data_IF_950054641190
#
_entry.id   IF_950054641190
#
_cell.length_a   1.000
_cell.length_b   1.000
_cell.length_c   1.000
_cell.angle_alpha   90.00
_cell.angle_beta   90.00
_cell.angle_gamma   90.00
#
_symmetry.space_group_name_H-M   'P 1'
#
loop_
_entity.id
_entity.type
_entity.pdbx_description
1 polymer ?
#
# COMPACT_ATOMS: atom_id res chain seq x y z
N UNK A 1 -6.00 2.26 -5.55
CA UNK A 1 -6.26 1.19 -5.05
C UNK A 1 -5.34 0.26 -5.81
N UNK A 2 -4.91 -0.78 -5.58
CA UNK A 2 -3.09 -1.65 -5.72
C UNK A 2 -4.23 -2.34 -6.69
N UNK A 3 -3.36 -2.40 -8.04
CA UNK A 3 -4.17 -3.71 -9.02
C UNK A 3 -3.60 -5.17 -8.17
N UNK A 4 -4.69 -5.79 -8.72
CA UNK A 4 -4.74 -7.06 -8.13
C UNK A 4 -3.49 -7.99 -8.33
N UNK A 5 -2.72 -7.72 -9.40
CA UNK A 5 -1.38 -8.38 -9.81
C UNK A 5 -0.15 -7.64 -8.74
N UNK A 6 -0.53 -6.53 -8.37
CA UNK A 6 0.44 -6.10 -7.11
C UNK A 6 0.19 -6.54 -5.61
N UNK A 7 -0.94 -6.87 -5.90
CA UNK A 7 -1.62 -7.39 -4.27
C UNK A 7 -0.81 -8.89 -4.34
N UNK A 8 -0.96 -9.97 -5.39
CA UNK A 8 -1.05 -11.47 -5.57
C UNK A 8 0.61 -10.96 -5.16
N UNK A 9 1.74 -10.59 -5.76
CA UNK A 9 3.04 -10.34 -5.55
C UNK A 9 3.14 -10.17 -4.37
N UNK A 10 2.61 -9.10 -3.39
CA UNK A 10 2.84 -8.68 -2.10
C UNK A 10 2.25 -10.04 -1.64
N UNK A 11 1.57 -10.44 -1.66
CA UNK A 11 1.32 -11.65 -0.66
C UNK A 11 2.27 -13.12 -0.46
N UNK A 12 2.19 -13.33 -2.02
CA UNK A 12 3.85 -14.21 -2.35
C UNK A 12 4.81 -13.63 -1.49
N UNK A 13 5.42 -12.81 -1.67
CA UNK A 13 6.67 -12.58 -1.11
C UNK A 13 6.53 -12.60 0.61
N UNK A 14 5.36 -12.01 1.25
CA UNK A 14 5.58 -11.79 2.80
C UNK A 14 4.88 -13.83 2.90
N UNK A 15 4.75 -14.22 2.23
CA UNK A 15 4.48 -16.07 2.12
C UNK A 15 5.53 -16.73 2.44
N UNK A 16 6.85 -16.49 1.54
CA UNK A 16 8.12 -16.33 1.75
C UNK A 16 8.61 -16.20 2.85
N UNK A 17 8.57 -15.02 3.26
CA UNK A 17 9.65 -14.69 4.45
C UNK A 17 9.78 -15.83 5.66
N UNK A 18 10.78 -16.16 6.26
CA UNK A 18 11.24 -17.21 6.92
C UNK A 18 11.04 -16.69 8.43
N UNK A 19 10.83 -15.11 8.45
CA UNK A 19 10.79 -14.02 9.74
C UNK A 19 8.85 -13.70 9.48
N UNK A 20 8.28 -14.58 10.77
CA UNK A 20 6.85 -14.35 10.68
C UNK A 20 6.75 -13.20 11.17
N UNK A 21 7.18 -12.71 11.99
CA UNK A 21 6.82 -11.31 12.80
C UNK A 21 7.07 -10.52 11.90
N UNK A 22 8.04 -9.93 11.15
CA UNK A 22 8.06 -9.09 10.11
C UNK A 22 7.31 -9.13 9.16
N UNK A 23 6.46 -10.75 8.50
CA UNK A 23 5.72 -10.66 7.49
C UNK A 23 4.30 -10.18 7.67
N UNK A 24 4.11 -10.52 9.06
CA UNK A 24 2.77 -10.12 9.52
C UNK A 24 3.00 -8.06 9.79
N UNK A 25 3.79 -7.72 10.76
CA UNK A 25 4.41 -6.41 10.22
C UNK A 25 3.95 -5.60 9.07
N UNK A 26 4.86 -6.12 8.04
CA UNK A 26 4.62 -5.59 6.48
C UNK A 26 3.14 -6.13 5.92
N UNK A 27 2.37 -6.78 6.69
CA UNK A 27 1.06 -7.02 5.98
C UNK A 27 0.30 -5.94 6.35
N UNK A 28 0.18 -5.95 7.63
CA UNK A 28 -0.26 -4.94 8.38
C UNK A 28 -0.06 -3.14 7.95
N UNK A 29 1.37 -3.30 7.54
CA UNK A 29 1.92 -1.99 6.51
C UNK A 29 0.54 -1.76 5.29
N UNK A 30 0.83 -2.89 4.62
CA UNK A 30 0.20 -3.05 3.64
C UNK A 30 -1.24 -2.61 3.33
N UNK A 31 -1.98 -3.11 4.52
CA UNK A 31 -3.15 -2.84 4.79
C UNK A 31 -3.37 -1.62 5.09
N UNK A 32 -2.89 -1.19 5.77
CA UNK A 32 -2.85 0.15 6.29
C UNK A 32 -2.63 1.56 5.10
N UNK A 33 -2.04 0.97 4.29
CA UNK A 33 -1.47 1.95 3.43
C UNK A 33 -3.06 2.01 2.19
N UNK A 34 -3.37 0.28 2.16
CA UNK A 34 -4.01 0.22 0.75
C UNK A 34 -5.61 0.96 1.58
N UNK A 35 -6.10 0.17 2.73
CA UNK A 35 -7.18 1.28 2.99
C UNK A 35 -7.57 2.70 2.92
N UNK A 36 -6.44 3.13 3.10
CA UNK A 36 -5.97 5.25 3.12
C UNK A 36 -6.57 5.46 1.93
N UNK A 37 -5.06 4.79 0.68
CA UNK A 37 -5.34 5.14 -1.03
C UNK A 37 -6.40 4.46 -1.29
N UNK A 38 -7.49 3.58 -0.96
CA UNK A 38 -8.56 3.40 -1.21
C UNK A 38 -9.58 4.55 -0.53
N UNK A 39 -9.53 4.98 0.60
CA UNK A 39 -10.96 5.89 0.95
C UNK A 39 -10.35 7.12 0.07
N UNK A 40 -9.40 7.52 -0.18
CA UNK A 40 -9.40 9.07 -1.04
C UNK A 40 -9.39 9.05 -2.16
N UNK A 41 -9.12 7.53 -3.05
CA UNK A 41 -9.96 7.41 -4.33
C UNK A 41 -11.53 7.13 -4.84
N UNK A 42 -11.75 6.71 -3.49
CA UNK A 42 -13.19 6.92 -3.31
C UNK A 42 -14.11 8.60 -2.72
N UNK A 43 -12.96 9.04 -2.89
CA UNK A 43 -13.42 10.29 -2.54
C UNK A 43 -14.71 10.57 -1.16
N UNK A 44 -14.39 9.61 -0.55
CA UNK A 44 -15.13 9.74 0.92
C UNK A 44 -14.49 10.67 1.96
N UNK A 45 -13.76 11.81 2.03
CA UNK A 45 -13.85 12.95 2.34
C UNK A 45 -14.21 14.33 1.80
N UNK A 46 -15.66 14.47 2.22
CA UNK A 46 -16.05 15.31 1.46
C UNK A 46 -15.70 17.09 1.96
N UNK A 47 -14.69 17.38 2.79
CA UNK A 47 -14.30 18.07 3.54
C UNK A 47 -12.93 18.26 2.44
N UNK A 48 -12.34 17.55 1.76
CA UNK A 48 -11.08 17.67 0.93
C UNK A 48 -11.62 19.07 -0.06
N UNK A 49 -10.55 20.22 0.11
CA UNK A 49 -10.74 20.85 -1.45
C UNK A 49 -9.77 19.81 -2.52
N UNK A 50 -10.46 20.30 -3.79
CA UNK A 50 -9.61 19.60 -5.23
C UNK A 50 -8.36 19.25 -5.11
N UNK A 51 -7.64 20.15 -4.72
CA UNK A 51 -6.44 20.22 -4.71
C UNK A 51 -5.53 19.88 -3.27
N UNK A 52 -5.89 19.27 -2.10
CA UNK A 52 -5.61 18.61 -1.06
C UNK A 52 -5.96 17.17 -1.57
N UNK A 53 -6.94 17.02 -2.10
CA UNK A 53 -7.23 15.67 -2.31
C UNK A 53 -6.48 15.13 -3.11
N UNK A 54 -6.23 15.44 -4.24
CA UNK A 54 -5.51 15.51 -5.73
C UNK A 54 -4.28 15.08 -5.10
N UNK A 55 -3.19 15.97 -4.13
CA UNK A 55 -1.96 15.83 -3.20
C UNK A 55 -1.84 14.56 -2.72
N UNK A 56 -3.32 14.35 -1.71
CA UNK A 56 -2.81 13.03 -0.84
C UNK A 56 -3.22 11.91 -1.30
N UNK A 57 -3.42 12.03 -2.42
CA UNK A 57 -3.97 10.66 -3.81
C UNK A 57 -2.28 10.45 -4.18
N UNK A 58 -1.49 11.52 -4.52
CA UNK A 58 -0.37 11.57 -4.94
C UNK A 58 0.80 10.83 -4.05
N UNK A 59 0.47 11.74 -2.85
CA UNK A 59 1.51 10.83 -1.59
C UNK A 59 1.14 10.12 -1.47
N UNK A 60 -0.43 9.39 -1.14
CA UNK A 60 -0.75 7.87 -0.58
C UNK A 60 0.05 6.97 -1.66
N UNK A 61 -0.17 7.36 -3.39
CA UNK A 61 0.39 6.38 -4.28
C UNK A 61 1.90 6.56 -4.30
N UNK A 62 3.02 7.11 -3.47
CA UNK A 62 4.03 7.23 -3.94
C UNK A 62 4.79 6.44 -2.60
N UNK A 63 3.60 6.86 -1.72
CA UNK A 63 3.37 5.61 0.09
C UNK A 63 3.67 4.17 -0.21
N UNK A 64 3.21 3.89 -1.36
CA UNK A 64 2.60 2.51 -1.95
C UNK A 64 3.82 2.10 -2.73
N UNK A 65 4.37 2.93 -3.22
CA UNK A 65 5.34 2.55 -4.49
C UNK A 65 6.71 2.19 -3.96
N UNK A 66 7.26 3.25 -2.74
CA UNK A 66 7.86 3.95 -1.62
C UNK A 66 7.87 1.58 -1.04
N UNK A 67 6.54 1.62 -1.01
CA UNK A 67 6.64 0.23 0.23
C UNK A 67 6.55 -1.04 -0.76
N UNK A 68 5.86 -1.05 -2.08
CA UNK A 68 6.16 -1.96 -3.06
C UNK A 68 7.89 -2.23 -3.45
N UNK A 69 8.43 -1.33 -3.33
CA UNK A 69 10.24 -1.03 -3.72
C UNK A 69 10.91 -1.83 -2.61
N UNK A 70 10.46 -1.36 -1.41
CA UNK A 70 10.73 -2.72 -0.10
C UNK A 70 10.64 -3.71 -0.07
N UNK A 71 9.21 -4.12 -0.26
CA UNK A 71 8.86 -5.52 -0.33
C UNK A 71 9.85 -6.56 -1.53
N UNK A 72 10.12 -5.91 -2.71
CA UNK A 72 10.43 -6.53 -4.10
C UNK A 72 11.94 -6.56 -3.12
N UNK A 73 12.56 -5.93 -2.34
CA UNK A 73 13.97 -6.35 -2.08
C UNK A 73 13.81 -7.64 -1.03
N UNK A 74 13.00 -8.15 -0.81
CA UNK A 74 13.04 -9.49 0.48
C UNK A 74 12.98 -10.72 -0.68
N UNK A 75 12.53 -10.35 -1.87
CA UNK A 75 12.11 -11.24 -2.88
C UNK A 75 13.75 -11.52 -3.65
N UNK A 76 14.25 -12.79 -2.72
CA UNK A 76 15.58 -13.10 -3.65
C UNK A 76 15.60 -14.48 -5.20
#
# INVERSE_FOLDING_TARGET
MIDTQNTDKILEILETLSDEELSVNLLKEFSDKNKNFGKLLLNRDSNLTHDEWKKRCDEAQKDMDDFLAKIESYNF
#
